data_IF_958196239175
#
_entry.id   IF_958196239175
#
_cell.length_a   1.000
_cell.length_b   1.000
_cell.length_c   1.000
_cell.angle_alpha   90.00
_cell.angle_beta   90.00
_cell.angle_gamma   90.00
#
_symmetry.space_group_name_H-M   'P 1'
#
loop_
_entity.id
_entity.type
_entity.pdbx_description
1 polymer ?
#
# COMPACT_ATOMS: atom_id res chain seq x y z
N UNK A 1 -16.23 23.34 -31.69
CA UNK A 1 -15.34 23.27 -32.52
C UNK A 1 -15.91 22.57 -34.06
N UNK A 2 -16.01 23.01 -35.01
CA UNK A 2 -16.43 22.75 -35.94
C UNK A 2 -15.19 21.43 -36.40
N UNK A 3 -15.83 20.67 -37.65
CA UNK A 3 -14.95 19.00 -37.73
C UNK A 3 -14.05 20.01 -39.29
N UNK A 4 -12.94 19.29 -39.60
CA UNK A 4 -12.27 19.32 -40.70
C UNK A 4 -13.35 19.46 -42.19
N UNK A 5 -13.19 20.21 -43.14
CA UNK A 5 -14.47 19.59 -44.65
C UNK A 5 -14.25 18.59 -44.82
N UNK A 6 -15.28 17.82 -45.10
CA UNK A 6 -15.80 16.43 -45.11
C UNK A 6 -16.02 15.20 -44.10
N UNK A 7 -15.35 15.78 -42.92
CA UNK A 7 -15.74 14.52 -41.90
C UNK A 7 -16.88 14.46 -41.12
N UNK A 8 -17.89 13.53 -41.92
CA UNK A 8 -19.12 13.03 -41.10
C UNK A 8 -18.93 11.96 -39.66
N UNK A 9 -20.22 11.44 -39.58
CA UNK A 9 -20.11 10.30 -38.57
C UNK A 9 -19.51 9.31 -38.93
N UNK A 10 -19.46 8.97 -40.42
CA UNK A 10 -19.50 7.70 -40.55
C UNK A 10 -18.01 7.26 -40.95
N UNK A 11 -17.29 8.27 -41.18
CA UNK A 11 -15.84 8.57 -41.55
C UNK A 11 -15.17 8.12 -40.21
N UNK A 12 -15.52 9.18 -39.24
CA UNK A 12 -15.05 9.24 -37.94
C UNK A 12 -14.84 7.36 -37.36
N UNK A 13 -16.33 7.13 -37.34
CA UNK A 13 -16.57 5.76 -36.88
C UNK A 13 -15.21 4.26 -37.82
N UNK A 14 -15.10 4.62 -38.95
CA UNK A 14 -14.35 4.02 -40.15
C UNK A 14 -12.91 4.19 -39.83
N UNK A 15 -12.54 5.36 -39.13
CA UNK A 15 -11.25 5.38 -38.85
C UNK A 15 -10.89 4.86 -37.36
N UNK A 16 -11.83 4.86 -36.82
CA UNK A 16 -12.29 4.60 -35.10
C UNK A 16 -11.73 2.66 -34.92
N UNK A 17 -13.13 2.50 -36.40
CA UNK A 17 -12.39 0.38 -36.91
C UNK A 17 -10.96 0.23 -37.27
N UNK A 18 -10.88 1.14 -38.10
CA UNK A 18 -9.28 0.70 -38.38
C UNK A 18 -8.19 0.44 -37.42
N UNK A 19 -8.40 0.78 -36.16
CA UNK A 19 -7.34 0.66 -35.32
C UNK A 19 -6.95 2.38 -34.69
N UNK A 20 -7.46 3.16 -35.73
CA UNK A 20 -6.32 4.71 -35.29
C UNK A 20 -6.74 5.02 -33.93
N UNK A 21 -5.52 5.66 -33.34
CA UNK A 21 -6.16 6.41 -31.86
C UNK A 21 -6.77 7.54 -31.82
N UNK A 22 -6.69 7.96 -30.99
CA UNK A 22 -7.95 9.32 -30.78
C UNK A 22 -6.70 10.45 -31.22
N UNK A 23 -5.98 10.22 -30.57
CA UNK A 23 -4.42 11.08 -30.70
C UNK A 23 -4.02 11.53 -32.44
N UNK A 24 -4.67 10.59 -33.46
CA UNK A 24 -3.83 10.44 -34.61
C UNK A 24 -5.66 11.09 -35.19
N UNK A 25 -6.33 10.29 -34.97
CA UNK A 25 -7.32 10.95 -35.43
C UNK A 25 -8.17 12.56 -35.34
N UNK A 26 -7.32 13.34 -33.94
CA UNK A 26 -7.81 14.86 -33.59
C UNK A 26 -7.49 15.32 -34.84
N UNK A 27 -6.39 15.34 -34.62
CA UNK A 27 -5.86 16.25 -36.03
C UNK A 27 -6.40 16.29 -37.59
N UNK A 28 -6.59 15.45 -37.70
CA UNK A 28 -7.05 14.85 -39.28
C UNK A 28 -8.78 15.13 -39.46
N UNK A 29 -9.59 15.22 -38.11
CA UNK A 29 -10.65 15.52 -37.96
C UNK A 29 -11.31 16.86 -37.37
N UNK A 30 -10.05 16.96 -36.55
CA UNK A 30 -10.27 18.98 -36.49
C UNK A 30 -11.31 19.14 -34.90
N UNK A 31 -11.63 18.41 -34.68
CA UNK A 31 -12.02 17.93 -33.01
C UNK A 31 -11.47 17.30 -32.11
N UNK A 32 -11.91 17.70 -30.48
CA UNK A 32 -10.93 16.82 -29.63
C UNK A 32 -11.40 15.67 -29.57
N UNK A 33 -10.55 14.75 -28.89
CA UNK A 33 -10.92 12.94 -28.13
C UNK A 33 -12.10 13.24 -27.48
N UNK A 34 -12.53 14.30 -27.10
CA UNK A 34 -13.53 14.24 -26.48
C UNK A 34 -15.13 14.19 -27.34
N UNK A 35 -15.07 15.21 -28.06
CA UNK A 35 -15.85 15.38 -29.25
C UNK A 35 -16.28 13.99 -30.15
N UNK A 36 -14.51 13.14 -30.52
CA UNK A 36 -14.79 11.99 -31.32
C UNK A 36 -15.32 10.66 -30.43
N UNK A 37 -14.97 10.58 -29.01
CA UNK A 37 -15.56 9.84 -28.24
C UNK A 37 -17.51 10.32 -27.84
N UNK A 38 -18.01 11.19 -28.03
CA UNK A 38 -19.11 11.92 -27.97
C UNK A 38 -19.94 10.88 -29.18
N UNK A 39 -19.29 11.06 -30.67
CA UNK A 39 -19.72 10.75 -31.81
C UNK A 39 -19.92 8.59 -31.91
N UNK A 40 -19.05 8.47 -30.69
CA UNK A 40 -19.21 6.73 -30.91
C UNK A 40 -20.49 6.17 -29.94
N UNK A 41 -20.79 7.07 -28.58
CA UNK A 41 -21.48 7.01 -27.77
C UNK A 41 -22.90 7.04 -28.50
N UNK A 42 -23.15 7.94 -29.24
CA UNK A 42 -24.34 8.67 -30.38
C UNK A 42 -24.47 7.34 -31.27
N UNK A 43 -24.01 6.56 -31.42
CA UNK A 43 -24.10 5.43 -32.21
C UNK A 43 -23.76 4.39 -31.93
N UNK A 44 -23.93 4.22 -30.63
CA UNK A 44 -23.75 2.83 -29.76
C UNK A 44 -22.26 2.08 -29.63
N UNK A 45 -21.30 2.82 -30.43
CA UNK A 45 -20.01 2.08 -30.52
C UNK A 45 -19.18 1.84 -29.37
N UNK A 46 -19.14 0.18 -28.99
CA UNK A 46 -18.51 -0.33 -27.67
C UNK A 46 -16.93 0.89 -28.19
N UNK A 47 -16.28 1.25 -26.54
CA UNK A 47 -15.02 1.50 -27.06
C UNK A 47 -14.35 0.60 -26.35
N UNK A 48 -13.44 0.34 -27.31
CA UNK A 48 -12.14 -0.55 -26.73
C UNK A 48 -11.48 0.00 -25.30
N UNK A 49 -11.90 1.34 -24.52
CA UNK A 49 -11.58 1.91 -23.51
C UNK A 49 -12.84 2.06 -22.76
N UNK A 50 -13.10 1.47 -21.46
CA UNK A 50 -14.50 2.44 -20.80
C UNK A 50 -13.99 3.67 -20.50
N UNK A 51 -15.03 4.77 -20.65
CA UNK A 51 -14.80 5.75 -19.81
C UNK A 51 -14.75 5.61 -18.73
N UNK A 52 -13.00 6.77 -18.02
CA UNK A 52 -12.24 6.65 -16.87
C UNK A 52 -11.91 5.41 -16.82
N UNK A 53 -11.15 4.46 -17.66
CA UNK A 53 -9.91 3.32 -17.81
C UNK A 53 -8.79 3.91 -17.26
N UNK A 54 -8.90 5.48 -17.52
CA UNK A 54 -7.31 6.29 -17.44
C UNK A 54 -6.30 5.47 -18.42
N UNK A 55 -5.25 6.47 -18.78
CA UNK A 55 -4.07 6.09 -19.33
C UNK A 55 -3.45 4.33 -18.98
N UNK A 56 -3.49 4.01 -20.18
CA UNK A 56 -3.14 2.25 -19.83
C UNK A 56 -1.70 2.23 -18.76
N UNK A 57 -1.65 1.25 -17.98
CA UNK A 57 -0.20 1.27 -17.05
C UNK A 57 0.85 1.31 -18.06
N UNK A 58 1.77 2.12 -17.88
CA UNK A 58 3.26 1.54 -18.37
C UNK A 58 3.97 0.53 -17.35
N UNK A 59 3.74 0.39 -16.25
CA UNK A 59 4.68 -0.11 -15.34
C UNK A 59 4.11 -1.69 -15.29
N UNK A 60 5.03 -2.82 -14.86
CA UNK A 60 4.55 -3.67 -14.26
C UNK A 60 4.52 -3.45 -13.62
N UNK A 61 3.63 -4.39 -12.59
CA UNK A 61 3.16 -5.10 -10.76
C UNK A 61 2.47 -6.35 -11.20
N UNK A 62 2.78 -7.41 -10.20
CA UNK A 62 1.64 -8.16 -9.68
C UNK A 62 0.62 -7.48 -9.11
N UNK A 63 -0.58 -8.03 -9.84
CA UNK A 63 -1.82 -7.40 -9.45
C UNK A 63 -2.91 -8.90 -8.55
N UNK A 64 -1.83 -10.03 -8.79
CA UNK A 64 -2.72 -10.61 -7.85
C UNK A 64 -1.70 -11.03 -6.27
N UNK A 65 -0.55 -10.31 -6.06
CA UNK A 65 0.03 -10.08 -5.12
C UNK A 65 -0.85 -10.03 -3.60
N UNK A 66 -1.93 -9.30 -3.56
CA UNK A 66 -3.04 -9.46 -2.23
C UNK A 66 -3.58 -10.23 -1.88
N UNK A 67 -4.32 -11.28 -3.04
CA UNK A 67 -5.01 -12.40 -3.34
C UNK A 67 -4.54 -13.58 -2.74
N UNK A 68 -3.50 -13.52 -2.49
CA UNK A 68 -2.87 -15.21 -1.99
C UNK A 68 -2.00 -14.87 -0.90
N UNK A 69 -2.25 -15.28 0.65
CA UNK A 69 -1.75 -14.77 1.54
C UNK A 69 -0.25 -16.10 0.85
N UNK A 70 1.31 -15.17 1.50
CA UNK A 70 2.06 -15.65 1.78
C UNK A 70 2.69 -15.05 2.87
N UNK A 71 3.93 -15.35 3.46
CA UNK A 71 4.79 -14.54 4.77
C UNK A 71 5.36 -13.49 4.14
N UNK A 72 5.69 -13.06 2.94
CA UNK A 72 6.04 -12.15 1.86
C UNK A 72 4.74 -10.96 2.19
N UNK A 73 3.56 -11.23 1.57
CA UNK A 73 2.20 -10.60 1.49
C UNK A 73 2.16 -10.13 2.66
N UNK A 74 1.99 -11.14 3.72
CA UNK A 74 1.46 -10.41 4.95
C UNK A 74 2.33 -8.87 5.55
N UNK A 75 3.47 -9.37 5.52
CA UNK A 75 4.91 -8.40 5.84
C UNK A 75 4.47 -7.24 5.09
N UNK A 76 4.32 -7.10 3.70
CA UNK A 76 3.73 -6.08 3.22
C UNK A 76 3.06 -5.26 3.35
N UNK A 77 1.55 -6.10 3.66
CA UNK A 77 0.37 -5.93 4.07
C UNK A 77 0.70 -5.07 5.73
N UNK A 78 1.61 -5.33 6.47
CA UNK A 78 1.58 -4.86 7.92
C UNK A 78 2.57 -3.76 7.53
N UNK A 79 3.42 -3.56 6.69
CA UNK A 79 3.91 -2.09 6.37
C UNK A 79 2.92 -1.20 5.75
N UNK A 80 2.63 -1.60 4.71
CA UNK A 80 1.10 -0.89 3.88
C UNK A 80 0.06 -0.21 5.24
N UNK A 81 -0.33 -1.24 6.25
CA UNK A 81 -0.97 -0.42 6.97
C UNK A 81 -0.62 0.61 7.93
N UNK A 82 0.66 0.43 8.14
CA UNK A 82 1.55 1.79 8.78
C UNK A 82 1.37 2.70 7.60
N UNK A 83 2.66 2.94 6.91
CA UNK A 83 3.28 3.37 6.46
C UNK A 83 2.78 3.73 4.66
N UNK A 84 1.75 2.84 4.33
CA UNK A 84 0.84 2.92 2.88
C UNK A 84 0.08 4.17 2.87
N UNK A 85 -0.09 4.34 2.12
CA UNK A 85 -1.09 5.57 1.09
C UNK A 85 -2.11 5.05 0.68
N UNK A 86 -3.21 4.66 0.53
CA UNK A 86 -4.10 4.73 -0.31
C UNK A 86 -4.59 6.05 -1.58
N UNK A 87 -4.65 6.33 -2.69
CA UNK A 87 -5.03 7.31 -3.52
C UNK A 87 -6.34 7.45 -3.50
N UNK A 88 -6.97 8.85 -3.29
CA UNK A 88 -8.50 8.95 -2.96
C UNK A 88 -8.84 8.51 -4.73
N UNK A 89 -8.27 9.52 -5.51
CA UNK A 89 -9.07 9.79 -7.03
C UNK A 89 -8.22 9.13 -7.90
N UNK A 90 -7.37 8.67 -7.87
CA UNK A 90 -6.86 7.54 -8.52
C UNK A 90 -6.56 6.23 -8.62
N UNK A 91 -6.10 5.55 -9.09
CA UNK A 91 -6.02 4.11 -8.93
C UNK A 91 -4.35 3.88 -8.27
N UNK A 92 -3.86 4.43 -7.66
CA UNK A 92 -2.83 4.64 -7.19
C UNK A 92 -2.43 3.87 -5.96
N UNK A 93 -1.49 3.32 -5.07
CA UNK A 93 -1.00 3.20 -3.81
C UNK A 93 0.41 3.65 -3.68
N UNK A 94 0.30 4.10 -2.43
CA UNK A 94 2.51 4.49 -2.47
C UNK A 94 2.84 4.12 -0.84
N UNK A 95 4.40 3.18 -1.34
CA UNK A 95 4.60 3.43 0.17
C UNK A 95 5.38 4.39 0.64
N UNK A 96 6.03 5.11 1.34
CA UNK A 96 6.83 6.40 1.91
C UNK A 96 7.73 5.36 2.78
N UNK A 97 9.47 5.33 2.94
CA UNK A 97 10.63 4.98 3.45
C UNK A 97 11.56 5.43 3.84
N UNK A 98 12.31 5.70 4.85
CA UNK A 98 13.43 6.27 4.91
C UNK A 98 14.56 5.54 4.65
N UNK A 99 14.73 4.16 4.85
CA UNK A 99 14.71 3.42 4.28
C UNK A 99 14.66 2.30 2.92
N UNK A 100 15.64 2.97 1.66
CA UNK A 100 15.10 2.82 0.67
C UNK A 100 15.34 1.12 0.05
N UNK A 101 15.80 0.28 1.20
CA UNK A 101 16.11 -1.17 0.43
C UNK A 101 15.18 -1.45 1.08
N UNK A 102 13.94 -1.19 1.93
CA UNK A 102 12.82 -1.40 2.32
C UNK A 102 11.97 -1.26 0.75
N UNK A 103 11.83 -0.21 0.22
CA UNK A 103 10.75 0.05 -1.43
C UNK A 103 11.26 -0.70 -2.42
N UNK A 104 12.84 -1.21 -2.59
CA UNK A 104 13.11 -2.12 -2.93
C UNK A 104 12.68 -3.29 -3.10
N UNK A 105 13.24 -4.08 -1.87
CA UNK A 105 11.89 -5.01 -1.62
C UNK A 105 10.32 -5.66 -1.46
N UNK A 106 10.45 -4.45 -0.98
CA UNK A 106 8.47 -4.09 -1.62
C UNK A 106 8.30 -4.40 -2.82
N UNK A 107 9.06 -3.65 -3.82
CA UNK A 107 9.30 -3.67 -5.31
C UNK A 107 9.51 -5.30 -5.66
N UNK A 108 10.04 -5.79 -5.08
CA UNK A 108 11.06 -7.18 -5.45
C UNK A 108 9.56 -7.74 -5.09
N UNK A 109 9.66 -8.02 -4.05
CA UNK A 109 7.94 -9.10 -3.47
C UNK A 109 7.05 -8.76 -4.65
N UNK A 110 5.88 -7.60 -4.95
CA UNK A 110 4.79 -7.10 -5.70
C UNK A 110 5.66 -7.56 -7.23
N UNK A 111 6.75 -7.81 -7.68
CA UNK A 111 7.03 -8.30 -9.02
C UNK A 111 6.70 -6.19 -9.95
N UNK A 112 7.04 -5.78 -9.31
CA UNK A 112 6.62 -4.19 -9.50
C UNK A 112 8.11 -3.54 -10.01
N UNK A 113 7.58 -2.90 -11.16
CA UNK A 113 8.70 -1.47 -11.31
C UNK A 113 9.22 -0.76 -10.39
N UNK A 114 10.36 -0.64 -10.23
CA UNK A 114 10.98 0.30 -9.01
C UNK A 114 10.99 1.50 -9.21
N UNK A 115 9.80 2.32 -9.02
CA UNK A 115 9.37 3.93 -9.48
C UNK A 115 9.12 4.84 -8.11
N UNK A 116 9.75 5.23 -7.79
CA UNK A 116 9.90 6.46 -6.75
C UNK A 116 9.18 7.89 -7.41
N UNK A 117 8.21 8.39 -6.62
CA UNK A 117 7.68 9.52 -7.01
C UNK A 117 8.53 10.42 -7.20
N UNK A 118 8.11 11.63 -7.77
CA UNK A 118 9.08 12.77 -7.68
C UNK A 118 9.49 13.38 -6.62
N UNK A 119 10.24 14.16 -6.72
CA UNK A 119 10.91 14.56 -5.77
C UNK A 119 10.03 16.53 -5.66
N UNK A 120 9.91 16.93 -4.24
CA UNK A 120 9.18 17.99 -3.56
C UNK A 120 9.77 18.53 -2.86
N UNK A 121 9.92 20.02 -2.55
CA UNK A 121 11.11 20.45 -1.83
C UNK A 121 10.72 20.14 -0.05
N UNK A 122 9.08 19.42 -0.44
CA UNK A 122 8.55 18.97 1.46
C UNK A 122 8.28 17.93 1.18
N UNK A 123 8.80 17.08 -0.04
CA UNK A 123 8.78 15.38 0.19
C UNK A 123 10.23 14.70 0.04
N UNK A 124 11.27 15.00 1.53
CA UNK A 124 12.23 14.31 1.26
C UNK A 124 12.42 12.50 1.73
N UNK A 125 11.63 11.82 1.65
CA UNK A 125 10.90 10.72 2.42
C UNK A 125 10.87 10.11 0.62
N UNK A 126 11.66 9.09 0.65
CA UNK A 126 11.77 8.12 -0.52
C UNK A 126 10.15 7.60 -0.79
N UNK A 127 9.13 7.32 -1.91
CA UNK A 127 8.09 6.80 -1.72
C UNK A 127 7.64 6.22 -3.11
N UNK A 128 7.80 5.27 -3.26
CA UNK A 128 7.81 4.23 -4.12
C UNK A 128 6.11 4.17 -4.39
N UNK A 129 5.87 4.10 -5.55
CA UNK A 129 4.32 4.02 -6.62
C UNK A 129 4.12 3.35 -7.08
N UNK A 130 2.91 2.94 -6.92
CA UNK A 130 2.41 1.46 -7.33
C UNK A 130 1.41 1.78 -8.27
N UNK A 131 0.80 1.57 -9.51
CA UNK A 131 -0.25 2.19 -10.20
C UNK A 131 -1.27 0.90 -10.68
N UNK A 132 -2.18 0.42 -10.03
CA UNK A 132 -3.08 -0.67 -10.29
C UNK A 132 -4.70 -0.78 -9.63
N UNK A 133 -5.65 -0.47 -10.14
CA UNK A 133 -7.13 -0.74 -10.01
C UNK A 133 -7.39 -1.55 -8.97
N UNK A 134 -6.95 -2.80 -9.77
CA UNK A 134 -6.98 -4.46 -9.06
C UNK A 134 -6.34 -4.16 -7.46
N UNK A 135 -4.94 -3.70 -7.45
CA UNK A 135 -4.62 -4.21 -6.30
C UNK A 135 -5.06 -2.82 -5.19
N UNK A 136 -5.44 -1.92 -5.35
CA UNK A 136 -6.49 -0.94 -4.72
C UNK A 136 -7.43 -1.87 -4.06
N UNK A 137 -8.25 -1.91 -5.70
CA UNK A 137 -9.60 -2.96 -5.01
C UNK A 137 -9.47 -4.21 -4.18
N UNK A 138 -8.37 -5.13 -4.35
CA UNK A 138 -7.69 -6.03 -3.22
C UNK A 138 -7.89 -5.26 -1.87
N UNK A 139 -6.86 -4.34 -1.45
CA UNK A 139 -6.54 -3.75 -0.50
C UNK A 139 -8.06 -3.12 0.20
N UNK A 140 -9.00 -2.86 -0.91
CA UNK A 140 -10.04 -2.15 -0.17
C UNK A 140 -11.02 -3.29 0.26
N UNK A 141 -10.96 -4.66 -0.34
CA UNK A 141 -11.41 -5.99 0.35
C UNK A 141 -10.66 -6.30 1.27
N UNK A 142 -9.36 -5.93 1.73
CA UNK A 142 -8.86 -6.74 3.06
C UNK A 142 -9.48 -5.09 4.09
N UNK A 143 -10.34 -4.36 3.53
CA UNK A 143 -10.63 -2.77 4.47
C UNK A 143 -9.62 -1.44 4.61
N UNK A 144 -9.24 -1.77 3.74
CA UNK A 144 -7.24 -0.92 3.80
C UNK A 144 -7.90 0.29 2.68
N UNK A 145 -8.69 1.18 3.25
CA UNK A 145 -8.97 2.17 2.20
C UNK A 145 -8.41 4.01 2.57
N UNK A 146 -8.32 4.37 2.10
CA UNK A 146 -7.80 6.00 1.93
C UNK A 146 -8.15 6.95 3.58
N UNK A 147 -7.39 7.61 3.54
CA UNK A 147 -7.55 8.61 5.10
C UNK A 147 -7.88 7.18 6.27
N UNK A 148 -6.94 6.02 6.07
CA UNK A 148 -7.00 5.01 7.34
C UNK A 148 -6.61 5.65 8.22
N UNK A 149 -5.65 6.28 8.64
CA UNK A 149 -5.23 6.64 9.65
C UNK A 149 -5.51 6.84 11.17
N UNK A 150 -7.41 6.80 11.30
CA UNK A 150 -7.78 7.07 12.39
C UNK A 150 -9.00 5.55 12.23
N UNK A 151 -8.87 5.29 11.19
CA UNK A 151 -9.48 3.63 11.39
C UNK A 151 -9.05 2.49 10.91
N UNK A 152 -7.86 2.34 11.05
CA UNK A 152 -6.82 2.02 10.26
C UNK A 152 -7.49 0.12 10.69
N UNK A 153 -7.37 -0.80 9.60
CA UNK A 153 -7.89 -2.04 10.10
C UNK A 153 -7.10 -2.87 10.30
N UNK A 154 -7.58 -3.71 11.26
CA UNK A 154 -6.51 -5.14 11.33
C UNK A 154 -7.46 -5.97 10.36
N UNK A 155 -6.74 -6.75 9.13
CA UNK A 155 -7.16 -7.49 8.88
C UNK A 155 -7.25 -8.64 9.33
N UNK A 156 -8.32 -9.47 8.62
CA UNK A 156 -8.19 -11.14 9.23
C UNK A 156 -6.98 -12.05 8.55
N UNK A 157 -6.24 -11.64 8.99
CA UNK A 157 -4.95 -12.55 8.34
C UNK A 157 -5.03 -14.17 9.57
N UNK A 158 -4.43 -14.82 8.53
CA UNK A 158 -3.95 -16.25 8.69
C UNK A 158 -3.32 -16.37 9.78
N UNK A 159 -3.45 -17.50 10.58
CA UNK A 159 -2.63 -17.47 12.03
C UNK A 159 -0.80 -17.77 11.63
N UNK A 160 -0.58 -19.08 10.21
CA UNK A 160 0.08 -19.03 9.77
C UNK A 160 1.19 -17.73 9.34
N UNK A 161 0.45 -16.62 9.34
CA UNK A 161 0.92 -15.50 8.63
C UNK A 161 0.82 -14.11 9.54
N UNK A 162 -0.08 -14.44 10.30
CA UNK A 162 -0.04 -13.64 11.47
C UNK A 162 1.07 -12.89 12.29
N UNK A 163 2.44 -13.67 12.21
CA UNK A 163 3.71 -13.37 12.69
C UNK A 163 4.29 -12.23 11.54
N UNK A 164 4.22 -12.58 10.02
CA UNK A 164 4.64 -11.48 9.73
C UNK A 164 4.30 -10.57 9.51
N UNK A 165 2.48 -10.32 9.20
CA UNK A 165 2.05 -9.42 9.28
C UNK A 165 2.03 -8.31 10.35
N UNK A 166 2.79 -8.75 11.83
CA UNK A 166 3.01 -7.83 12.74
C UNK A 166 4.33 -7.47 12.64
N UNK A 167 5.03 -8.51 12.11
CA UNK A 167 6.21 -7.72 12.02
C UNK A 167 6.64 -6.65 11.19
N UNK A 168 5.61 -6.49 10.00
CA UNK A 168 5.36 -5.67 9.13
C UNK A 168 5.17 -4.32 9.65
N UNK A 169 3.94 -4.39 10.63
CA UNK A 169 3.40 -3.25 11.90
C UNK A 169 4.35 -2.38 12.51
N UNK A 170 5.36 -3.60 13.27
CA UNK A 170 6.29 -3.34 13.81
C UNK A 170 7.30 -2.55 13.32
N UNK A 171 7.75 -2.90 11.88
CA UNK A 171 8.92 -2.25 11.11
C UNK A 171 8.17 -0.79 10.72
N UNK A 172 7.33 -0.96 10.80
CA UNK A 172 6.73 0.86 10.11
C UNK A 172 6.17 1.84 11.56
N UNK A 173 5.53 1.36 12.07
CA UNK A 173 4.92 2.32 13.47
C UNK A 173 5.60 1.78 14.77
N UNK A 174 6.50 0.96 14.70
CA UNK A 174 7.22 0.19 15.87
C UNK A 174 8.20 1.29 16.24
N UNK A 175 8.60 1.23 17.92
CA UNK A 175 9.96 1.99 18.07
C UNK A 175 9.97 0.84 18.91
N UNK A 176 11.35 0.52 19.04
CA UNK A 176 12.46 -0.39 20.20
C UNK A 176 13.90 0.37 20.69
N UNK A 177 13.15 0.50 22.11
CA UNK A 177 14.27 0.83 23.16
C UNK A 177 16.05 0.42 22.53
N UNK A 178 16.91 1.22 22.31
CA UNK A 178 18.24 1.06 22.09
C UNK A 178 18.76 -0.48 23.15
N UNK A 179 18.31 -0.61 24.32
CA UNK A 179 18.56 -1.65 25.34
C UNK A 179 18.23 -3.02 25.17
N UNK A 180 17.14 -2.38 24.70
CA UNK A 180 16.30 -3.90 23.69
C UNK A 180 15.08 -4.41 25.19
N UNK A 181 14.48 -3.57 26.09
CA UNK A 181 13.78 -3.82 27.46
C UNK A 181 12.47 -3.82 26.73
N UNK A 182 12.06 -2.73 25.72
CA UNK A 182 10.92 -2.13 25.95
C UNK A 182 10.72 -2.19 24.37
N UNK A 183 9.43 -1.89 24.17
CA UNK A 183 9.15 -1.88 22.55
C UNK A 183 7.55 -1.21 22.58
N UNK A 184 7.19 -0.28 21.49
CA UNK A 184 5.68 0.06 21.47
C UNK A 184 5.37 0.21 19.78
N UNK A 185 4.17 -0.18 19.72
CA UNK A 185 3.37 0.05 18.27
C UNK A 185 2.80 1.47 18.38
N UNK A 186 2.47 2.23 17.96
CA UNK A 186 1.71 3.88 17.98
C UNK A 186 0.68 3.63 17.07
N UNK A 187 -0.68 3.46 17.45
CA UNK A 187 -1.89 3.73 16.65
C UNK A 187 -2.55 4.61 17.20
N UNK A 188 -3.64 5.49 16.39
CA UNK A 188 -4.82 6.19 16.47
C UNK A 188 -5.76 5.29 16.03
N UNK A 189 -5.81 4.67 16.06
CA UNK A 189 -7.50 3.42 15.84
C UNK A 189 -7.25 2.73 16.96
N UNK A 190 -8.46 2.89 17.89
CA UNK A 190 -8.59 1.78 19.12
C UNK A 190 -8.72 0.21 18.85
N UNK A 191 -9.75 0.21 17.86
CA UNK A 191 -9.86 -1.27 17.72
C UNK A 191 -8.56 -1.78 16.40
N UNK A 192 -7.28 -0.83 16.65
CA UNK A 192 -6.30 -1.71 15.65
C UNK A 192 -5.76 -1.48 17.06
N UNK A 193 -5.69 -0.89 18.30
CA UNK A 193 -4.69 -1.32 19.23
C UNK A 193 -5.21 -2.29 19.93
N UNK A 194 -6.13 -2.26 19.70
CA UNK A 194 -7.07 -3.75 21.00
C UNK A 194 -7.04 -4.98 20.35
N UNK A 195 -7.03 -5.30 19.07
CA UNK A 195 -6.77 -6.45 18.06
C UNK A 195 -5.07 -6.84 18.32
N UNK A 196 -4.06 -5.50 18.80
CA UNK A 196 -2.84 -5.92 18.49
C UNK A 196 -2.82 -6.31 19.78
N UNK A 197 -3.01 -5.80 20.73
CA UNK A 197 -2.63 -6.03 22.07
C UNK A 197 -2.90 -7.54 22.54
N UNK A 198 -4.49 -7.82 21.64
CA UNK A 198 -4.99 -9.32 21.86
C UNK A 198 -3.89 -10.39 21.33
N UNK A 199 -3.61 -9.76 19.77
CA UNK A 199 -1.85 -10.56 19.50
C UNK A 199 -1.28 -11.12 20.34
N UNK A 200 -0.62 -9.99 20.94
CA UNK A 200 0.36 -10.37 21.85
C UNK A 200 0.47 -10.77 23.43
N UNK A 201 -0.88 -10.74 23.42
CA UNK A 201 -1.48 -11.67 24.96
C UNK A 201 -1.73 -12.79 24.61
N UNK A 202 -2.13 -13.57 23.57
CA UNK A 202 -2.48 -14.70 22.86
C UNK A 202 -0.66 -15.34 22.41
N UNK A 203 0.53 -14.51 22.19
CA UNK A 203 1.69 -15.31 22.30
C UNK A 203 2.33 -15.32 23.88
N UNK A 204 1.52 -15.13 24.41
CA UNK A 204 2.25 -15.01 26.41
C UNK A 204 3.29 -14.20 26.53
N UNK A 205 2.99 -12.70 25.77
CA UNK A 205 3.96 -11.83 26.02
C UNK A 205 3.76 -10.77 27.02
N UNK A 206 4.33 -10.10 27.77
CA UNK A 206 3.55 -9.24 29.06
C UNK A 206 3.76 -7.63 27.92
N UNK A 207 2.40 -7.29 28.03
CA UNK A 207 2.12 -6.12 27.19
C UNK A 207 0.79 -5.17 27.88
N UNK A 208 1.01 -3.83 27.65
CA UNK A 208 -0.11 -3.51 28.02
C UNK A 208 -0.43 -2.29 26.68
N UNK A 209 -1.73 -1.27 26.72
CA UNK A 209 -1.85 0.07 26.39
C UNK A 209 -1.68 0.81 27.29
N UNK A 210 -1.00 1.91 26.82
CA UNK A 210 -1.06 3.42 27.45
C UNK A 210 -1.21 4.34 26.27
N UNK A 211 -2.84 5.60 26.95
CA UNK A 211 -3.49 6.25 25.48
C UNK A 211 -3.04 7.39 26.47
N UNK A 212 -2.35 8.19 25.55
CA UNK A 212 -1.94 9.67 25.47
C UNK A 212 -3.05 10.83 24.44
N UNK A 213 -3.59 12.32 24.79
CA UNK A 213 -4.44 12.77 23.61
C UNK A 213 -3.19 13.40 23.18
N UNK A 214 -3.20 13.69 21.95
CA UNK A 214 -2.74 14.88 21.22
C UNK A 214 -3.08 16.35 21.50
N UNK A 215 -2.41 17.68 21.49
CA UNK A 215 -2.76 18.83 21.00
C UNK A 215 -4.13 19.18 21.15
N UNK A 216 -4.68 18.39 19.52
CA UNK A 216 -5.50 18.63 19.41
C UNK A 216 -6.73 18.03 19.29
N UNK A 217 -6.83 16.95 20.65
CA UNK A 217 -7.94 16.06 21.33
C UNK A 217 -7.88 14.96 20.24
N UNK A 218 -7.19 14.29 19.38
CA UNK A 218 -6.91 13.08 19.07
C UNK A 218 -6.56 12.17 20.17
N UNK A 219 -7.10 10.79 20.24
CA UNK A 219 -6.32 10.01 21.01
C UNK A 219 -5.13 9.08 20.17
N UNK A 220 -4.47 8.61 21.05
CA UNK A 220 -3.33 7.68 20.59
C UNK A 220 -2.73 6.92 21.22
N UNK A 221 -2.80 5.59 21.10
CA UNK A 221 -2.98 4.45 21.54
C UNK A 221 -1.24 3.61 21.29
N UNK A 222 -0.32 3.47 22.60
CA UNK A 222 0.41 2.92 22.17
C UNK A 222 0.54 1.57 23.02
N UNK A 223 0.62 0.46 22.08
CA UNK A 223 0.66 -0.79 22.81
C UNK A 223 2.33 -1.27 22.77
N UNK A 224 2.59 -1.49 24.11
CA UNK A 224 3.50 -1.82 24.22
C UNK A 224 3.87 -3.29 24.85
N UNK A 225 5.64 -3.78 24.46
CA UNK A 225 5.46 -5.41 25.14
C UNK A 225 6.80 -5.06 25.86
N UNK A 226 6.74 -5.24 27.19
CA UNK A 226 7.84 -4.89 28.18
C UNK A 226 8.53 -6.22 28.80
N UNK A 227 9.91 -5.83 29.00
CA UNK A 227 10.50 -6.85 29.18
C UNK A 227 11.89 -7.59 29.06
N UNK A 228 12.91 -7.80 29.54
CA UNK A 228 14.07 -7.99 29.68
C UNK A 228 14.29 -8.99 28.09
N UNK A 229 13.54 -10.34 28.82
CA UNK A 229 13.16 -11.44 28.13
C UNK A 229 11.65 -11.70 27.05
N UNK A 230 11.25 -10.73 27.11
CA UNK A 230 9.90 -10.37 26.41
C UNK A 230 9.80 -10.00 25.03
N UNK A 231 11.29 -9.34 24.99
CA UNK A 231 11.61 -9.00 23.33
C UNK A 231 12.19 -9.89 22.76
N UNK A 232 12.93 -10.82 23.13
CA UNK A 232 13.73 -12.02 22.27
C UNK A 232 12.59 -13.12 22.28
N UNK A 233 11.83 -13.05 23.00
CA UNK A 233 10.78 -13.91 22.52
C UNK A 233 9.52 -13.30 21.61
N UNK A 234 9.16 -11.87 21.82
CA UNK A 234 8.44 -11.55 20.71
C UNK A 234 9.54 -11.84 18.90
N UNK A 235 10.85 -11.19 19.31
CA UNK A 235 11.70 -11.32 18.10
C UNK A 235 11.75 -12.91 17.39
N UNK A 236 11.79 -13.88 18.55
CA UNK A 236 11.86 -15.40 17.91
C UNK A 236 10.95 -15.23 17.25
N UNK A 237 9.09 -15.41 17.67
CA UNK A 237 7.85 -15.68 16.73
C UNK A 237 7.87 -14.60 15.75
N UNK A 238 7.89 -12.99 15.42
CA UNK A 238 8.32 -12.25 14.53
C UNK A 238 9.09 -12.38 13.21
N UNK A 239 10.22 -12.98 13.77
CA UNK A 239 11.41 -13.37 12.66
C UNK A 239 11.56 -14.86 12.04
N UNK A 240 11.10 -15.80 13.04
CA UNK A 240 10.65 -17.06 12.76
C UNK A 240 10.83 -17.40 11.19
N UNK A 241 9.90 -16.85 9.96
CA UNK A 241 9.72 -16.93 8.45
C UNK A 241 10.27 -15.38 7.98
N UNK A 242 11.39 -15.04 8.69
CA UNK A 242 11.89 -13.90 8.11
C UNK A 242 13.03 -14.39 7.19
N UNK A 243 13.21 -13.66 5.96
CA UNK A 243 13.76 -13.72 5.03
C UNK A 243 15.18 -12.98 5.36
N UNK A 244 16.22 -12.80 4.71
CA UNK A 244 17.33 -11.82 5.06
C UNK A 244 17.00 -10.65 4.91
N UNK A 245 16.54 -9.79 5.01
CA UNK A 245 16.15 -8.75 4.28
C UNK A 245 14.63 -8.18 4.56
N UNK A 246 13.77 -9.27 5.06
CA UNK A 246 12.31 -8.47 5.06
C UNK A 246 11.81 -7.99 6.60
N UNK A 247 12.73 -7.09 7.38
CA UNK A 247 12.77 -6.45 8.30
C UNK A 247 13.45 -4.82 8.66
N UNK A 248 13.36 -3.81 9.50
CA UNK A 248 14.29 -3.10 9.88
C UNK A 248 15.76 -3.51 10.69
N UNK A 249 16.84 -3.34 10.15
CA UNK A 249 18.05 -4.30 10.76
C UNK A 249 17.82 -3.94 12.11
N UNK A 250 17.70 -2.71 12.52
CA UNK A 250 18.19 -2.08 14.03
C UNK A 250 17.52 -2.34 14.70
N UNK A 251 15.53 -3.00 14.23
CA UNK A 251 14.88 -3.03 15.05
C UNK A 251 14.94 -4.28 15.71
N UNK A 252 15.60 -5.22 14.61
CA UNK A 252 15.86 -6.83 14.56
C UNK A 252 16.77 -6.68 15.47
N UNK A 253 18.28 -6.16 15.47
CA UNK A 253 19.32 -5.71 16.40
C UNK A 253 18.82 -5.83 17.56
N UNK A 254 18.02 -4.85 18.09
CA UNK A 254 17.76 -4.08 19.84
C UNK A 254 16.97 -5.36 20.01
N UNK A 255 15.77 -5.71 19.12
CA UNK A 255 14.86 -6.93 20.06
C UNK A 255 15.86 -8.67 20.16
N UNK A 256 16.85 -8.19 19.62
CA UNK A 256 17.92 -10.03 19.72
C UNK A 256 18.43 -9.89 20.49
N UNK A 257 19.25 -9.06 21.10
CA UNK A 257 20.62 -8.60 21.78
C UNK A 257 20.86 -9.68 22.89
N UNK A 258 19.39 -10.18 23.29
CA UNK A 258 19.23 -11.38 24.63
C UNK A 258 18.32 -12.75 24.29
N UNK A 259 18.63 -12.91 22.76
CA UNK A 259 18.27 -14.44 22.47
C UNK A 259 19.27 -15.25 22.77
N UNK A 260 19.10 -15.90 23.95
CA UNK A 260 20.34 -16.65 24.85
C UNK A 260 21.09 -17.70 23.63
N UNK A 261 21.94 -17.74 23.85
CA UNK A 261 23.02 -19.00 23.20
C UNK A 261 22.44 -19.90 23.84
#
# INVERSE_FOLDING_TARGET
MARNPGMDDEMIIQMYKSGMSFKKMAPVIGISDRAIRNVMYKHGIQMNRERYSGQPRKNKVNENFFKTWSHEMAWVLGLFVTDGCVNKKIHSISFSQKDERILRLIATYMDADYILAPGRPTRTTATLLINSKIIKEDLAALGIVANKSLSVPFPNVPEEFLSSFVRGVIDGDGWVQKTGYVMNVTSSSQAFADILLSVFQSWNLRTEISITTTKKGTPVYRIWVKGKYELPKLAKIIYANASTDNFIYRKRERMSQRIDN
#
